data_IF_479919568562
#
_entry.id   IF_479919568562
#
_cell.length_a   1.000
_cell.length_b   1.000
_cell.length_c   1.000
_cell.angle_alpha   90.00
_cell.angle_beta   90.00
_cell.angle_gamma   90.00
#
_symmetry.space_group_name_H-M   'P 1'
#
loop_
_entity.id
_entity.type
_entity.pdbx_description
1 polymer ?
#
# COMPACT_ATOMS: atom_id res chain seq x y z
N UNK A 1 -3.25 9.03 5.92
CA UNK A 1 -3.01 8.32 4.65
C UNK A 1 -4.24 8.34 3.24
N UNK A 2 -5.37 8.15 3.86
CA UNK A 2 -6.80 7.61 3.35
C UNK A 2 -7.46 9.90 2.61
N UNK A 3 -7.36 10.46 3.31
CA UNK A 3 -7.64 11.55 3.17
C UNK A 3 -6.87 12.55 1.81
N UNK A 4 -5.69 12.40 1.53
CA UNK A 4 -4.40 12.67 1.12
C UNK A 4 -4.26 12.18 -0.87
N UNK A 5 -4.73 11.06 -0.49
CA UNK A 5 -5.55 10.00 -1.76
C UNK A 5 -6.33 10.84 -2.20
N UNK A 6 -7.23 10.79 -1.88
CA UNK A 6 -8.78 11.09 -1.93
C UNK A 6 -8.92 12.35 -2.36
N UNK A 7 -7.57 13.21 -1.85
CA UNK A 7 -7.63 14.70 -2.43
C UNK A 7 -6.85 14.81 -3.65
N UNK A 8 -5.90 13.60 -3.34
CA UNK A 8 -5.41 14.13 -5.23
C UNK A 8 -5.81 13.05 -5.98
N UNK A 9 -6.81 12.97 -5.80
CA UNK A 9 -7.85 12.36 -7.40
C UNK A 9 -7.33 11.20 -7.35
N UNK A 10 -6.98 9.94 -6.54
CA UNK A 10 -6.77 8.60 -6.17
C UNK A 10 -8.14 7.93 -6.03
N UNK A 11 -8.33 7.01 -6.61
CA UNK A 11 -9.61 5.78 -6.18
C UNK A 11 -8.89 5.05 -4.90
N UNK A 12 -9.93 4.83 -3.83
CA UNK A 12 -9.11 4.23 -2.70
C UNK A 12 -10.33 3.15 -2.66
N UNK A 13 -8.96 2.24 -2.47
CA UNK A 13 -10.09 0.83 -1.78
C UNK A 13 -9.33 0.49 -0.86
N UNK A 14 -10.13 -0.48 0.30
CA UNK A 14 -9.59 -1.29 1.40
C UNK A 14 -10.13 -1.88 1.93
N UNK A 15 -8.97 -2.91 1.95
CA UNK A 15 -9.12 -4.33 2.45
C UNK A 15 -8.98 -4.44 4.35
N UNK A 16 -10.23 -5.12 4.49
CA UNK A 16 -10.50 -5.00 5.91
C UNK A 16 -10.27 -6.91 6.40
N UNK A 17 -9.26 -7.77 7.18
CA UNK A 17 -8.72 -8.59 7.28
C UNK A 17 -9.76 -9.28 8.63
N UNK A 18 -9.72 -8.21 9.56
CA UNK A 18 -10.45 -8.58 10.48
C UNK A 18 -12.59 -8.62 10.74
N UNK A 19 -12.71 -8.44 9.46
CA UNK A 19 -14.05 -8.54 8.55
C UNK A 19 -15.00 -7.12 9.18
N UNK A 20 -14.51 -6.23 9.82
CA UNK A 20 -14.95 -4.67 10.61
C UNK A 20 -14.88 -4.28 9.80
N UNK A 21 -16.25 -3.77 9.14
CA UNK A 21 -16.33 -2.25 8.46
C UNK A 21 -16.91 -1.02 8.81
N UNK A 22 -18.17 -1.55 10.61
CA UNK A 22 -18.66 -0.23 10.58
C UNK A 22 -18.01 0.51 11.17
N UNK A 23 -16.96 0.23 11.98
CA UNK A 23 -16.39 0.72 12.83
C UNK A 23 -15.29 1.90 12.47
N UNK A 24 -15.28 2.20 10.77
CA UNK A 24 -15.04 3.30 9.81
C UNK A 24 -15.97 4.30 9.68
N UNK A 25 -17.29 3.80 9.85
CA UNK A 25 -18.55 4.67 9.72
C UNK A 25 -18.02 5.99 10.36
N UNK A 26 -17.62 6.22 11.27
CA UNK A 26 -17.39 7.86 11.72
C UNK A 26 -16.27 8.45 10.90
N UNK A 27 -15.24 7.82 10.16
CA UNK A 27 -14.83 8.85 8.99
C UNK A 27 -15.63 9.12 8.35
N UNK A 28 -15.35 11.05 7.93
CA UNK A 28 -16.25 11.47 6.64
C UNK A 28 -15.98 11.16 5.18
N UNK A 29 -15.07 10.15 5.11
CA UNK A 29 -14.34 9.97 3.57
C UNK A 29 -14.82 8.23 3.50
N UNK A 30 -15.51 8.20 4.71
CA UNK A 30 -15.70 6.57 4.83
C UNK A 30 -16.58 6.05 3.60
N UNK A 31 -17.43 6.68 2.99
CA UNK A 31 -18.45 6.53 2.10
C UNK A 31 -17.76 6.80 0.71
N UNK A 32 -17.04 7.48 0.68
CA UNK A 32 -15.91 7.75 -0.52
C UNK A 32 -14.80 6.73 -0.92
N UNK A 33 -14.54 5.94 -0.48
CA UNK A 33 -13.80 4.32 -0.62
C UNK A 33 -14.71 3.69 -0.81
N UNK A 34 -13.94 2.40 -1.62
CA UNK A 34 -14.22 1.09 -1.97
C UNK A 34 -13.95 -0.02 -0.36
N UNK A 35 -14.94 -0.40 0.10
CA UNK A 35 -14.16 -1.15 1.16
C UNK A 35 -14.34 -2.95 0.85
N UNK A 36 -13.43 -3.70 0.81
CA UNK A 36 -13.95 -5.50 0.85
C UNK A 36 -13.07 -5.94 2.20
N UNK A 37 -13.91 -6.72 1.88
CA UNK A 37 -13.91 -7.49 4.14
C UNK A 37 -13.51 -8.94 3.52
N UNK A 38 -13.01 -9.29 4.00
CA UNK A 38 -12.79 -10.80 4.27
C UNK A 38 -12.12 -11.57 5.15
N UNK A 39 -12.59 -12.34 5.84
CA UNK A 39 -11.36 -12.61 7.50
C UNK A 39 -10.68 -13.41 7.52
N UNK A 40 -9.26 -13.10 7.92
CA UNK A 40 -8.17 -13.78 7.97
C UNK A 40 -7.82 -14.35 6.47
N UNK A 41 -7.20 -12.99 5.92
CA UNK A 41 -7.26 -13.09 4.54
C UNK A 41 -5.87 -12.40 4.65
N UNK A 42 -4.81 -12.44 3.44
CA UNK A 42 -3.95 -11.53 3.49
C UNK A 42 -3.85 -10.61 2.19
N UNK A 43 -3.10 -9.68 2.19
CA UNK A 43 -2.75 -8.65 1.64
C UNK A 43 -2.96 -8.82 -0.17
N UNK A 44 -1.87 -10.21 -0.62
CA UNK A 44 -2.10 -10.71 -1.87
C UNK A 44 -3.30 -11.87 -2.25
N UNK A 45 -4.23 -11.97 -1.20
CA UNK A 45 -5.14 -12.76 -1.11
C UNK A 45 -6.12 -11.70 -1.51
N UNK A 46 -6.81 -10.77 -1.33
CA UNK A 46 -7.55 -9.52 -2.13
C UNK A 46 -6.60 -9.14 -3.29
N UNK A 47 -5.88 -8.68 -3.33
CA UNK A 47 -5.10 -8.26 -4.60
C UNK A 47 -5.27 -9.38 -5.67
N UNK A 48 -5.26 -10.63 -5.40
CA UNK A 48 -5.97 -11.94 -7.02
C UNK A 48 -7.02 -11.41 -6.78
N UNK A 49 -8.02 -11.56 -5.97
CA UNK A 49 -9.23 -11.35 -6.25
C UNK A 49 -10.04 -10.27 -6.53
N UNK A 50 -9.86 -8.91 -6.28
CA UNK A 50 -9.90 -7.39 -6.64
C UNK A 50 -9.73 -6.68 -7.76
N UNK A 51 -8.26 -7.05 -7.92
CA UNK A 51 -7.60 -6.52 -8.83
C UNK A 51 -7.32 -7.07 -9.98
N UNK A 52 -7.96 -8.13 -10.77
CA UNK A 52 -7.68 -8.46 -11.82
C UNK A 52 -7.50 -7.69 -12.89
N UNK A 53 -6.84 -7.94 -13.95
CA UNK A 53 -6.00 -6.83 -14.53
C UNK A 53 -7.09 -5.89 -15.86
N UNK A 54 -8.03 -6.64 -15.86
CA UNK A 54 -9.05 -5.85 -16.74
C UNK A 54 -9.61 -5.09 -16.04
N UNK A 55 -10.13 -5.40 -14.35
CA UNK A 55 -10.80 -4.66 -13.74
C UNK A 55 -10.19 -3.26 -13.44
N UNK A 56 -8.56 -3.28 -13.47
CA UNK A 56 -7.94 -2.70 -13.03
C UNK A 56 -7.20 -1.59 -14.47
N UNK A 57 -7.69 -1.48 -15.36
CA UNK A 57 -7.23 -1.31 -16.52
C UNK A 57 -6.71 0.09 -17.06
N UNK A 58 -8.96 0.64 -16.55
CA UNK A 58 -8.60 2.01 -16.34
C UNK A 58 -7.84 3.01 -15.63
N UNK A 59 -6.66 2.10 -14.74
CA UNK A 59 -5.62 2.73 -14.07
C UNK A 59 -4.33 3.44 -14.61
N UNK A 60 -3.63 4.17 -14.61
CA UNK A 60 -2.27 3.94 -14.99
C UNK A 60 -1.28 3.38 -13.98
N UNK A 61 -1.64 3.40 -12.86
CA UNK A 61 -0.80 3.54 -11.70
C UNK A 61 -1.29 2.22 -10.83
N UNK A 62 -1.17 1.39 -9.90
CA UNK A 62 -1.32 1.03 -8.89
C UNK A 62 -0.58 0.63 -7.38
N UNK A 63 -1.09 1.27 -6.48
CA UNK A 63 -0.17 1.49 -5.30
C UNK A 63 -1.02 0.17 -4.05
N UNK A 64 -0.12 -0.47 -4.01
CA UNK A 64 -0.60 -1.86 -3.63
C UNK A 64 0.37 -2.02 -2.09
N UNK A 65 -0.39 -0.97 -0.93
CA UNK A 65 0.57 -0.80 0.15
C UNK A 65 -0.10 -1.06 1.99
N UNK A 66 0.91 -1.53 2.22
CA UNK A 66 0.56 -1.29 4.16
C UNK A 66 -0.19 -0.51 4.88
N UNK A 67 -0.81 -1.13 5.66
CA UNK A 67 -1.38 -0.13 6.63
C UNK A 67 -0.46 0.90 7.41
N UNK A 68 0.62 -0.21 7.65
CA UNK A 68 1.63 0.70 8.94
C UNK A 68 2.35 1.51 8.30
N UNK A 69 2.15 2.70 7.66
CA UNK A 69 3.03 3.52 6.20
C UNK A 69 2.64 5.04 6.80
N UNK A 70 3.99 5.40 7.51
CA UNK A 70 3.71 6.78 7.86
C UNK A 70 4.07 7.76 6.24
N UNK A 71 2.87 8.87 6.13
CA UNK A 71 2.94 9.77 4.85
C UNK A 71 2.68 10.97 4.94
N UNK A 72 3.84 11.65 6.50
CA UNK A 72 4.27 13.04 6.33
C UNK A 72 5.33 13.52 5.46
N UNK A 73 5.76 13.08 4.90
CA UNK A 73 7.07 13.50 3.74
C UNK A 73 6.62 12.23 2.09
N UNK A 74 5.72 12.47 2.38
CA UNK A 74 5.07 11.52 0.98
C UNK A 74 3.65 12.82 -0.47
N UNK A 75 3.76 13.16 -1.13
CA UNK A 75 2.97 13.50 -2.24
C UNK A 75 2.31 12.89 -3.05
N UNK A 76 0.78 12.07 -3.45
CA UNK A 76 1.15 11.51 -4.46
C UNK A 76 0.97 11.68 -5.87
N UNK A 77 1.00 12.97 -6.57
CA UNK A 77 0.62 13.60 -7.67
C UNK A 77 1.76 13.81 -7.72
N UNK A 78 2.93 13.99 -6.49
CA UNK A 78 4.55 14.25 -7.42
C UNK A 78 5.12 13.18 -7.76
N UNK A 79 4.71 12.05 -6.63
CA UNK A 79 5.37 10.89 -6.63
C UNK A 79 4.99 9.96 -8.23
N UNK A 80 4.03 10.63 -8.87
CA UNK A 80 2.97 9.87 -9.90
C UNK A 80 4.08 10.54 -10.91
N UNK A 81 4.40 11.84 -10.77
CA UNK A 81 5.09 12.83 -11.85
C UNK A 81 6.41 12.14 -12.18
N UNK A 82 7.25 11.53 -10.46
CA UNK A 82 8.38 11.61 -11.12
C UNK A 82 8.61 10.05 -11.58
N UNK A 83 7.99 9.15 -11.18
CA UNK A 83 7.85 7.61 -12.08
C UNK A 83 7.40 7.78 -13.13
N UNK A 84 6.76 8.56 -13.54
CA UNK A 84 6.16 9.01 -15.51
C UNK A 84 7.70 9.33 -15.58
N UNK A 85 8.01 10.54 -15.11
CA UNK A 85 9.60 11.29 -15.95
C UNK A 85 10.49 10.14 -16.07
N UNK A 86 10.89 9.01 -15.30
CA UNK A 86 11.77 8.30 -14.80
C UNK A 86 11.27 6.68 -15.74
N UNK A 87 10.03 6.93 -16.17
CA UNK A 87 10.05 5.85 -16.65
C UNK A 87 9.71 4.37 -15.78
N UNK A 88 9.45 4.47 -14.73
CA UNK A 88 9.72 3.44 -13.82
C UNK A 88 8.20 2.27 -13.83
N UNK A 89 8.34 1.19 -14.56
CA UNK A 89 7.21 0.45 -14.35
C UNK A 89 6.87 0.01 -13.05
N UNK A 90 8.00 -0.28 -11.91
CA UNK A 90 7.52 -0.74 -10.73
C UNK A 90 8.68 0.18 -9.91
N UNK A 91 8.27 0.47 -8.63
CA UNK A 91 8.77 1.60 -7.57
C UNK A 91 7.91 0.99 -6.46
N UNK A 92 8.86 1.87 -5.48
CA UNK A 92 8.04 2.60 -3.96
C UNK A 92 8.73 3.55 -3.82
N UNK A 93 8.28 4.11 -2.69
CA UNK A 93 8.54 5.22 -1.91
C UNK A 93 10.06 4.85 -1.41
N UNK A 94 11.13 6.03 -0.61
CA UNK A 94 12.29 5.43 -0.29
C UNK A 94 11.68 5.42 1.39
N UNK A 95 12.36 4.99 2.23
CA UNK A 95 12.26 4.96 4.20
C UNK A 95 12.81 5.72 4.59
N UNK A 96 12.42 6.72 5.39
CA UNK A 96 13.21 7.15 6.34
C UNK A 96 14.05 6.45 6.71
N UNK A 97 15.33 6.56 6.90
CA UNK A 97 16.37 5.91 7.60
C UNK A 97 16.45 6.07 9.47
N UNK A 98 16.02 6.98 9.52
CA UNK A 98 15.75 7.45 11.47
C UNK A 98 14.80 6.38 11.92
N UNK A 99 13.12 6.58 11.55
CA UNK A 99 12.07 6.73 11.60
C UNK A 99 11.40 5.02 11.66
N UNK A 100 12.49 4.86 10.31
CA UNK A 100 11.76 3.25 9.75
C UNK A 100 12.28 1.96 9.83
N UNK A 101 11.97 0.97 10.29
CA UNK A 101 13.02 -0.54 9.98
C UNK A 101 13.08 -0.84 8.60
N UNK A 102 14.29 -0.43 8.34
CA UNK A 102 14.73 -0.91 6.97
C UNK A 102 15.70 -2.05 7.11
N UNK A 103 14.71 -3.12 5.99
CA UNK A 103 15.44 -4.89 6.34
C UNK A 103 16.24 -5.06 4.86
N UNK A 104 15.97 -3.97 3.46
CA UNK A 104 16.74 -4.28 2.72
C UNK A 104 17.58 -2.43 2.16
N UNK A 105 18.71 -2.66 2.26
CA UNK A 105 19.28 -1.45 1.96
C UNK A 105 18.83 -0.43 0.88
N UNK A 106 18.73 -0.99 -0.11
CA UNK A 106 18.12 -0.06 -1.44
C UNK A 106 16.95 0.39 -0.71
N UNK A 107 15.79 0.07 0.06
CA UNK A 107 14.74 0.71 0.42
C UNK A 107 15.24 2.15 0.87
N UNK A 108 15.92 2.42 1.51
CA UNK A 108 16.73 3.29 2.73
C UNK A 108 17.18 5.05 1.83
N UNK A 109 16.08 6.21 2.12
CA UNK A 109 16.49 7.24 0.99
C UNK A 109 17.79 7.88 1.38
N UNK A 110 18.10 8.02 0.19
CA UNK A 110 19.25 8.95 -0.67
C UNK A 110 18.96 9.77 -0.46
N UNK A 111 19.02 10.97 0.70
CA UNK A 111 18.90 12.60 0.60
C UNK A 111 19.46 13.30 -0.19
N UNK A 112 20.15 12.86 -1.70
CA UNK A 112 20.82 13.66 -2.48
C UNK A 112 20.23 13.39 -3.62
N UNK A 113 19.35 12.62 -3.97
CA UNK A 113 19.03 11.96 -4.85
C UNK A 113 17.37 11.96 -5.16
N UNK A 114 16.64 11.77 -6.51
CA UNK A 114 15.12 12.25 -6.40
C UNK A 114 15.00 10.53 -6.70
N UNK A 115 15.36 10.22 -7.40
CA UNK A 115 15.50 7.86 -7.29
C UNK A 115 16.72 7.56 -7.49
N UNK A 116 16.88 6.63 -7.02
CA UNK A 116 18.07 5.25 -6.97
C UNK A 116 17.57 3.86 -7.18
N UNK A 117 18.20 3.58 -7.82
CA UNK A 117 17.92 1.95 -8.33
C UNK A 117 19.09 0.68 -7.92
N UNK A 118 20.12 1.20 -7.31
CA UNK A 118 21.35 0.67 -6.77
C UNK A 118 21.87 0.83 -5.47
N UNK A 119 21.41 -0.11 -4.46
CA UNK A 119 22.44 0.13 -2.88
C UNK A 119 24.11 -0.20 -3.51
N UNK A 120 24.67 0.47 -2.80
CA UNK A 120 26.31 0.47 -2.32
C UNK A 120 26.48 -0.13 -1.15
N UNK A 121 26.19 -0.80 -0.44
CA UNK A 121 26.72 -1.04 0.87
C UNK A 121 26.55 -2.56 1.39
N UNK A 122 27.08 -3.23 1.87
CA UNK A 122 27.07 -4.49 2.87
C UNK A 122 25.60 -4.67 2.81
N UNK A 123 24.82 -5.93 2.72
CA UNK A 123 23.54 -5.95 2.57
C UNK A 123 23.85 -6.60 4.38
N UNK A 124 22.46 -6.76 5.28
CA UNK A 124 22.52 -7.27 6.47
C UNK A 124 22.96 -8.56 6.77
N UNK A 125 22.87 -9.45 5.65
CA UNK A 125 23.64 -10.48 5.53
C UNK A 125 24.85 -11.09 4.80
N UNK A 126 25.51 -10.48 4.72
CA UNK A 126 26.86 -10.33 3.98
C UNK A 126 26.81 -10.49 2.43
N UNK A 127 25.68 -10.07 1.77
CA UNK A 127 25.59 -10.14 0.41
C UNK A 127 26.24 -8.35 0.19
N UNK A 128 27.19 -8.38 -0.58
CA UNK A 128 27.88 -6.95 -0.59
C UNK A 128 27.33 -6.41 -2.09
N UNK A 129 27.02 -5.14 -1.71
CA UNK A 129 26.29 -5.14 -3.24
C UNK A 129 27.67 -3.60 -3.74
N UNK A 130 27.62 -3.84 -5.29
CA UNK A 130 28.75 -3.10 -5.78
C UNK A 130 27.83 -2.17 -7.23
N UNK A 131 28.84 -1.78 -7.72
CA UNK A 131 28.57 -1.01 -9.09
C UNK A 131 28.25 -2.17 -9.91
N UNK A 132 28.63 -3.47 -10.11
CA UNK A 132 28.28 -4.67 -10.67
C UNK A 132 27.25 -5.41 -10.55
N UNK A 133 26.69 -4.97 -9.19
CA UNK A 133 25.59 -5.94 -9.22
C UNK A 133 24.38 -5.44 -9.40
N UNK A 134 23.71 -6.47 -10.66
CA UNK A 134 22.74 -5.94 -11.84
C UNK A 134 21.30 -6.54 -11.39
N UNK A 135 21.20 -7.18 -9.91
CA UNK A 135 19.91 -8.42 -9.51
C UNK A 135 19.92 -7.65 -8.10
N UNK A 136 18.61 -8.16 -7.59
CA UNK A 136 18.07 -8.39 -6.56
C UNK A 136 18.58 -9.17 -5.35
N UNK A 137 18.70 -8.41 -4.18
CA UNK A 137 18.10 -7.14 -3.93
C UNK A 137 19.33 -5.95 -3.99
N UNK A 138 20.39 -5.90 -5.01
CA UNK A 138 21.00 -4.63 -4.96
C UNK A 138 20.53 -3.54 -5.85
N UNK A 139 20.07 -4.20 -7.29
CA UNK A 139 19.57 -3.45 -8.19
C UNK A 139 18.16 -3.59 -8.78
N UNK A 140 17.40 -3.02 -9.43
CA UNK A 140 16.05 -2.84 -9.74
C UNK A 140 15.37 -3.84 -8.82
N UNK A 141 15.21 -3.33 -8.19
CA UNK A 141 14.20 -4.32 -6.45
C UNK A 141 13.30 -3.41 -5.82
N UNK A 142 12.21 -3.61 -5.41
CA UNK A 142 11.38 -3.12 -4.32
C UNK A 142 10.96 -3.92 -3.10
N UNK A 143 10.82 -3.83 -1.92
CA UNK A 143 9.80 -4.33 -0.90
C UNK A 143 8.71 -4.39 -1.36
N UNK A 144 8.28 -5.65 -1.06
CA UNK A 144 6.53 -5.58 -1.05
C UNK A 144 5.76 -4.75 -0.36
N UNK A 145 6.38 -3.91 0.70
CA UNK A 145 4.84 -3.09 1.46
C UNK A 145 4.61 -2.02 0.89
N UNK A 146 5.72 -1.58 -0.23
CA UNK A 146 4.77 0.08 -0.39
C UNK A 146 5.16 -0.18 -1.99
N UNK A 147 4.67 -1.34 -2.68
CA UNK A 147 5.04 -1.30 -4.19
C UNK A 147 3.86 -0.87 -4.83
N UNK A 148 4.61 0.16 -6.24
CA UNK A 148 3.66 0.68 -7.34
C UNK A 148 4.06 0.24 -8.07
N UNK A 149 2.71 0.11 -9.02
CA UNK A 149 2.87 -0.82 -10.58
C UNK A 149 2.37 0.08 -11.32
N UNK A 150 2.75 0.05 -12.35
CA UNK A 150 2.47 0.67 -13.80
C UNK A 150 1.33 -0.51 -14.38
N UNK A 151 0.28 0.06 -14.32
CA UNK A 151 -0.41 -1.27 -15.57
C UNK A 151 -0.45 -2.53 -16.33
N UNK A 152 1.17 -2.13 -16.85
CA UNK A 152 1.63 -2.97 -17.83
C UNK A 152 1.99 -4.38 -16.71
N UNK A 153 3.17 -3.68 -16.04
CA UNK A 153 3.52 -4.68 -14.73
C UNK A 153 2.91 -5.10 -14.26
N UNK A 154 1.41 -4.46 -13.57
CA UNK A 154 0.33 -5.29 -12.63
C UNK A 154 -0.15 -6.48 -13.20
N UNK A 155 -0.25 -6.31 -14.30
CA UNK A 155 -1.10 -7.46 -15.64
C UNK A 155 0.30 -8.39 -15.58
N UNK A 156 1.20 -8.58 -15.64
CA UNK A 156 2.11 -9.36 -15.23
C UNK A 156 2.45 -9.79 -13.56
N UNK A 157 2.85 -9.15 -12.72
CA UNK A 157 2.63 -9.26 -11.59
C UNK A 157 1.39 -10.48 -11.22
N UNK A 158 0.16 -9.58 -11.30
CA UNK A 158 -1.20 -10.06 -11.26
C UNK A 158 -1.02 -12.37 -11.68
N UNK A 159 -0.71 -12.32 -12.82
CA UNK A 159 -0.44 -13.40 -13.24
C UNK A 159 0.54 -14.50 -12.66
N UNK A 160 1.24 -13.74 -12.02
CA UNK A 160 2.90 -14.38 -11.01
C UNK A 160 2.02 -14.58 -9.95
N UNK A 161 1.20 -14.08 -9.42
CA UNK A 161 0.49 -14.13 -7.65
C UNK A 161 -0.74 -15.62 -8.09
N UNK A 162 -0.20 -16.66 -7.56
CA UNK A 162 -1.20 -17.82 -6.97
C UNK A 162 -1.73 -17.37 -5.99
N UNK A 163 -3.18 -18.35 -6.27
CA UNK A 163 -4.31 -17.86 -5.33
C UNK A 163 -4.43 -18.03 -4.14
N UNK A 164 -3.23 -19.65 -3.84
CA UNK A 164 -2.96 -19.66 -2.57
C UNK A 164 -1.76 -19.21 -1.79
N UNK A 165 -0.98 -17.98 -2.39
CA UNK A 165 -0.27 -17.24 -1.76
C UNK A 165 -0.55 -16.50 -0.50
N UNK A 166 0.44 -16.96 0.48
CA UNK A 166 -0.43 -16.65 1.72
C UNK A 166 0.33 -15.24 2.19
N UNK A 167 2.07 -15.19 1.87
CA UNK A 167 2.93 -14.41 2.04
C UNK A 167 3.38 -13.74 0.90
N UNK A 168 3.74 -12.53 0.80
CA UNK A 168 4.84 -12.49 -0.75
C UNK A 168 6.37 -12.53 -0.85
N UNK A 169 6.91 -13.55 0.43
CA UNK A 169 8.25 -13.28 0.78
C UNK A 169 8.56 -13.95 -0.65
N UNK A 170 9.65 -13.37 -1.13
CA UNK A 170 10.48 -14.57 -2.11
C UNK A 170 9.70 -13.89 -3.67
N UNK A 171 8.43 -13.65 -3.74
CA UNK A 171 8.21 -13.13 -4.74
C UNK A 171 8.70 -11.65 -5.44
N UNK A 172 9.24 -10.79 -4.27
CA UNK A 172 9.42 -9.63 -4.24
C UNK A 172 11.16 -9.63 -5.18
N UNK A 173 11.70 -10.96 -4.97
CA UNK A 173 12.64 -10.99 -6.00
C UNK A 173 12.25 -11.69 -7.37
N UNK A 174 11.07 -11.41 -7.72
CA UNK A 174 10.80 -11.92 -8.96
C UNK A 174 9.95 -10.85 -9.95
N UNK A 175 9.12 -10.12 -8.89
CA UNK A 175 8.14 -9.13 -9.49
C UNK A 175 8.74 -7.93 -10.59
N UNK A 176 10.70 -8.50 -10.36
CA UNK A 176 11.19 -7.48 -11.40
C UNK A 176 11.38 -7.72 -12.59
N UNK A 177 10.86 -8.99 -12.97
CA UNK A 177 10.59 -9.64 -14.18
C UNK A 177 9.33 -9.03 -15.00
N UNK A 178 8.24 -8.44 -14.58
CA UNK A 178 7.09 -7.64 -14.79
C UNK A 178 7.68 -6.32 -15.47
N UNK A 179 8.68 -5.78 -15.15
CA UNK A 179 9.32 -4.70 -15.55
C UNK A 179 9.53 -5.07 -17.12
N UNK A 180 8.83 -4.23 -17.42
CA UNK A 180 9.02 -3.84 -19.26
C UNK A 180 10.67 -3.07 -19.49
N UNK A 181 11.50 -4.15 -20.62
CA UNK A 181 12.77 -4.11 -20.76
C UNK A 181 13.80 -4.00 -19.53
N UNK A 182 14.85 -3.61 -19.18
CA UNK A 182 15.59 -3.71 -18.75
C UNK A 182 15.22 -2.63 -17.08
N UNK A 183 15.06 -4.05 -16.18
CA UNK A 183 14.77 -3.67 -15.01
C UNK A 183 15.53 -2.71 -14.27
N UNK A 184 16.85 -3.18 -14.24
CA UNK A 184 18.21 -2.12 -13.85
C UNK A 184 18.03 -0.77 -13.91
N UNK A 185 16.56 -0.16 -14.93
CA UNK A 185 16.55 0.92 -15.43
C UNK A 185 15.14 1.31 -14.85
N UNK A 186 14.00 0.23 -15.23
CA UNK A 186 12.54 0.55 -15.14
C UNK A 186 12.04 0.20 -13.68
N UNK A 187 12.97 -0.43 -12.71
CA UNK A 187 12.53 -0.45 -11.16
C UNK A 187 13.51 0.64 -10.34
N UNK A 188 12.76 1.34 -9.50
CA UNK A 188 13.60 2.06 -8.72
C UNK A 188 12.97 2.67 -7.46
N UNK A 189 13.57 3.11 -6.05
CA UNK A 189 13.47 4.07 -4.92
C UNK A 189 12.80 5.44 -5.39
N UNK A 190 11.79 5.91 -5.14
CA UNK A 190 11.38 7.55 -5.40
C UNK A 190 12.06 8.28 -3.67
N UNK A 191 13.66 8.62 -4.23
CA UNK A 191 14.12 9.19 -2.53
C UNK A 191 13.40 10.72 -2.34
N UNK A 192 13.00 11.34 -2.78
CA UNK A 192 12.33 12.66 -3.22
C UNK A 192 10.52 12.27 -2.17
N UNK A 193 10.62 11.68 -2.41
CA UNK A 193 8.72 11.75 -1.63
C UNK A 193 8.61 9.61 -0.96
N UNK A 194 8.98 10.33 0.44
CA UNK A 194 9.52 9.15 1.22
C UNK A 194 8.74 9.10 2.48
N UNK A 195 8.61 7.58 2.70
CA UNK A 195 7.36 7.71 4.11
C UNK A 195 8.28 6.97 5.35
N UNK A 196 6.99 6.85 5.92
CA UNK A 196 8.00 6.02 7.40
C UNK A 196 7.67 4.83 7.43
N UNK A 197 7.94 3.73 7.86
CA UNK A 197 7.67 2.14 8.15
C UNK A 197 7.82 1.82 9.23
N UNK A 198 6.39 1.68 10.25
CA UNK A 198 6.18 1.58 11.63
C UNK A 198 6.72 -0.14 12.10
N UNK A 199 6.30 -1.24 11.13
CA UNK A 199 7.22 -2.24 11.43
C UNK A 199 5.81 -3.29 12.31
N UNK A 200 4.61 -2.81 11.97
CA UNK A 200 3.17 -2.98 13.06
C UNK A 200 3.16 -4.92 12.61
N UNK A 201 2.85 -5.69 13.16
CA UNK A 201 2.08 -6.81 12.86
C UNK A 201 0.88 -6.64 11.95
N UNK A 202 0.29 -7.07 10.95
CA UNK A 202 -0.90 -7.30 10.70
C UNK A 202 -1.78 -8.47 10.41
N UNK A 203 -0.93 -9.59 11.06
CA UNK A 203 -2.38 -10.70 10.81
C UNK A 203 -0.88 -11.76 12.59
N UNK A 204 -1.90 -11.77 13.24
CA UNK A 204 -2.02 -13.05 14.10
C UNK A 204 -0.79 -13.19 15.33
N UNK A 205 -0.07 -12.09 15.64
CA UNK A 205 0.53 -11.91 16.51
C UNK A 205 0.05 -11.82 18.31
N UNK A 206 -0.65 -12.65 18.39
CA UNK A 206 -1.21 -13.03 19.70
C UNK A 206 -0.61 -12.46 20.63
N UNK A 207 -0.31 -11.37 21.06
CA UNK A 207 -0.03 -10.78 22.79
C UNK A 207 -0.09 -11.95 23.74
N UNK A 208 -0.31 -12.86 24.07
CA UNK A 208 -0.62 -14.01 25.05
C UNK A 208 0.08 -13.34 26.23
N UNK A 209 0.16 -12.28 26.72
CA UNK A 209 0.79 -12.38 28.17
C UNK A 209 0.05 -12.65 28.83
N UNK A 210 -0.09 -13.95 29.37
CA UNK A 210 -1.28 -14.31 30.71
C UNK A 210 -1.43 -13.17 31.80
N UNK A 211 -2.73 -13.20 32.11
CA UNK A 211 -3.64 -13.45 33.56
C UNK A 211 -4.97 -13.59 33.39
N UNK A 212 -5.17 -14.60 33.83
CA UNK A 212 -6.55 -15.09 34.43
C UNK A 212 -7.26 -14.52 35.55
N UNK A 213 -8.49 -13.88 35.21
CA UNK A 213 -9.64 -14.70 35.39
C UNK A 213 -10.83 -14.59 35.18
N UNK A 214 -11.95 -15.09 34.96
CA UNK A 214 -13.15 -15.06 35.06
C UNK A 214 -14.33 -14.08 34.48
N UNK A 215 -15.25 -14.65 33.52
CA UNK A 215 -16.53 -13.58 33.91
C UNK A 215 -17.08 -13.90 32.14
N UNK A 216 -17.42 -15.10 32.00
CA UNK A 216 -18.44 -15.92 30.77
C UNK A 216 -19.83 -15.03 30.23
N UNK A 217 -19.90 -14.09 29.56
CA UNK A 217 -21.55 -13.94 28.95
C UNK A 217 -21.35 -14.49 27.67
N UNK A 218 -21.88 -15.44 27.29
CA UNK A 218 -23.06 -15.86 26.07
C UNK A 218 -23.44 -14.82 25.61
N UNK A 219 -22.96 -14.00 24.30
CA UNK A 219 -23.69 -13.51 22.95
C UNK A 219 -24.59 -14.36 22.35
N UNK A 220 -25.18 -13.99 22.12
CA UNK A 220 -26.61 -14.37 21.48
C UNK A 220 -26.61 -14.85 19.99
N UNK A 221 -27.53 -15.79 19.57
CA UNK A 221 -27.84 -16.30 18.19
C UNK A 221 -28.27 -14.90 17.43
N UNK A 222 -27.81 -14.44 16.38
CA UNK A 222 -28.76 -14.09 15.26
C UNK A 222 -28.86 -12.59 15.17
N UNK A 223 -27.68 -12.04 14.83
CA UNK A 223 -28.10 -10.54 14.01
C UNK A 223 -27.20 -10.84 12.38
N UNK A 224 -28.28 -10.79 11.50
CA UNK A 224 -27.82 -10.91 9.86
C UNK A 224 -27.37 -9.90 9.82
N UNK A 225 -25.87 -9.64 9.70
CA UNK A 225 -25.11 -8.23 9.41
C UNK A 225 -25.33 -8.42 8.33
N UNK A 226 -26.39 -6.64 7.98
CA UNK A 226 -26.00 -6.07 7.00
C UNK A 226 -24.81 -5.31 6.39
N UNK A 227 -23.59 -6.20 6.65
CA UNK A 227 -22.82 -5.96 5.57
C UNK A 227 -23.06 -5.49 4.02
N UNK A 228 -22.30 -4.88 2.99
CA UNK A 228 -22.35 -4.80 1.47
C UNK A 228 -21.64 -6.11 1.27
N UNK A 229 -21.77 -7.17 1.27
CA UNK A 229 -21.89 -8.50 0.25
C UNK A 229 -21.74 -8.05 -1.04
N UNK A 230 -20.52 -8.02 -1.21
CA UNK A 230 -19.58 -7.23 -2.60
C UNK A 230 -19.96 -8.62 -3.38
N UNK A 231 -21.20 -8.36 -3.75
CA UNK A 231 -21.70 -9.33 -5.04
C UNK A 231 -20.97 -8.20 -6.53
N UNK A 232 -20.86 -9.41 -7.60
CA UNK A 232 -20.41 -8.69 -8.96
C UNK A 232 -20.73 -7.21 -9.15
N UNK A 233 -22.63 -6.85 -8.92
CA UNK A 233 -23.09 -6.14 -9.21
C UNK A 233 -22.62 -4.74 -8.47
N UNK A 234 -22.27 -4.70 -7.24
CA UNK A 234 -21.32 -3.83 -6.55
C UNK A 234 -20.53 -3.31 -7.34
N UNK A 235 -19.36 -4.38 -7.32
CA UNK A 235 -18.06 -4.24 -8.22
C UNK A 235 -18.62 -3.63 -9.39
N UNK A 236 -19.92 -3.18 -10.18
CA UNK A 236 -19.96 -3.32 -11.56
C UNK A 236 -20.43 -2.05 -11.72
N UNK A 237 -21.10 -1.79 -10.24
CA UNK A 237 -21.74 0.31 -10.28
C UNK A 237 -20.71 0.75 -9.81
N UNK A 238 -19.26 0.77 -8.98
CA UNK A 238 -18.63 1.33 -8.21
C UNK A 238 -17.37 1.46 -9.80
N UNK A 239 -17.65 0.53 -10.72
CA UNK A 239 -16.47 0.31 -12.09
C UNK A 239 -17.49 1.45 -13.16
N UNK A 240 -18.67 1.19 -13.10
CA UNK A 240 -19.46 2.06 -14.11
C UNK A 240 -19.16 3.83 -14.22
N UNK A 241 -19.21 3.76 -12.23
CA UNK A 241 -18.82 5.61 -11.66
C UNK A 241 -17.65 5.86 -12.29
N UNK A 242 -16.36 5.21 -12.29
CA UNK A 242 -15.22 4.97 -12.59
C UNK A 242 -15.11 5.64 -14.33
N UNK A 243 -15.31 4.65 -15.14
CA UNK A 243 -15.50 4.81 -16.10
C UNK A 243 -16.45 6.26 -16.71
N UNK A 244 -16.57 6.62 -16.02
CA UNK A 244 -17.68 7.95 -16.37
C UNK A 244 -16.80 9.15 -16.39
N UNK A 245 -15.66 9.13 -16.06
CA UNK A 245 -14.46 10.03 -15.64
C UNK A 245 -13.34 10.08 -16.35
N UNK A 246 -13.48 11.05 -17.21
CA UNK A 246 -12.42 11.27 -18.77
C UNK A 246 -11.25 11.88 -18.44
N UNK A 247 -10.68 11.94 -16.96
CA UNK A 247 -8.94 11.48 -17.04
C UNK A 247 -8.40 10.92 -16.33
N UNK A 248 -7.33 9.63 -16.59
CA UNK A 248 -6.81 8.22 -15.86
C UNK A 248 -6.57 8.96 -14.10
N UNK A 249 -7.44 8.28 -13.50
CA UNK A 249 -7.37 8.28 -12.24
C UNK A 249 -6.44 7.11 -11.82
N UNK A 250 -5.36 7.56 -10.82
CA UNK A 250 -4.67 6.60 -10.33
C UNK A 250 -5.76 5.69 -9.16
N UNK A 251 -5.00 4.28 -9.02
CA UNK A 251 -5.51 3.69 -8.41
C UNK A 251 -4.61 3.73 -6.94
N UNK A 252 -5.41 3.93 -6.16
CA UNK A 252 -4.55 3.71 -4.79
C UNK A 252 -5.34 2.49 -4.06
N UNK A 253 -4.46 1.46 -3.25
CA UNK A 253 -4.93 0.39 -3.07
C UNK A 253 -4.75 0.24 -1.41
N UNK A 254 -5.63 0.42 -0.43
CA UNK A 254 -4.86 0.33 1.08
C UNK A 254 -5.28 -0.87 1.62
N UNK A 255 -4.40 -1.48 2.48
CA UNK A 255 -4.60 -2.59 3.70
C UNK A 255 -4.97 -1.62 4.89
N UNK A 256 -5.89 -2.30 5.37
CA UNK A 256 -6.13 -1.70 7.02
C UNK A 256 -6.91 -2.72 7.56
N UNK A 257 -6.51 -3.28 8.87
CA UNK A 257 -6.75 -3.54 10.11
C UNK A 257 -7.18 -2.07 10.89
N UNK A 258 -8.54 -2.10 11.37
CA UNK A 258 -8.89 -0.78 12.27
C UNK A 258 -8.93 -1.48 13.72
N UNK A 259 -7.66 -0.67 14.22
CA UNK A 259 -6.94 -0.52 15.57
C UNK A 259 -6.06 0.50 15.57
N UNK A 260 -5.18 0.94 14.59
CA UNK A 260 -4.08 1.68 15.36
C UNK A 260 -3.98 3.37 14.15
N UNK A 261 -4.88 3.97 13.44
CA UNK A 261 -5.47 4.89 13.24
C UNK A 261 -5.15 6.15 14.39
N UNK A 262 -5.26 5.80 15.42
CA UNK A 262 -5.37 6.64 16.47
C UNK A 262 -4.14 7.48 16.71
N UNK A 263 -3.26 6.97 16.26
CA UNK A 263 -1.60 7.25 16.27
C UNK A 263 -1.29 8.57 15.31
N UNK A 264 -1.73 8.77 14.50
CA UNK A 264 -1.75 10.42 14.04
C UNK A 264 -2.08 11.01 14.20
N UNK A 265 -1.76 11.58 14.96
CA UNK A 265 -1.99 12.97 15.98
C UNK A 265 -1.93 13.93 15.24
N UNK A 266 -3.07 14.25 15.05
CA UNK A 266 -3.73 15.92 14.31
C UNK A 266 -3.66 16.62 15.71
N UNK A 267 -2.36 17.43 15.72
CA UNK A 267 -1.80 18.49 16.27
C UNK A 267 -2.53 19.94 15.58
N UNK A 268 -3.53 20.06 15.57
CA UNK A 268 -3.88 21.34 15.79
C UNK A 268 -4.46 22.21 16.50
N UNK A 269 -3.54 22.78 17.33
CA UNK A 269 -3.85 24.18 18.46
C UNK A 269 -4.34 25.11 17.44
N UNK A 270 -4.91 25.88 18.17
CA UNK A 270 -5.37 26.68 17.44
C UNK A 270 -4.70 28.46 17.71
N UNK A 271 -4.40 29.05 17.00
CA UNK A 271 -4.68 30.99 17.44
C UNK A 271 -4.21 31.83 15.66
N UNK A 272 -5.67 32.69 15.61
CA UNK A 272 -5.54 33.98 15.35
C UNK A 272 -5.47 33.99 13.75
N UNK A 273 -6.57 34.14 13.25
CA UNK A 273 -6.45 36.13 12.32
C UNK A 273 -7.81 36.62 12.16
N UNK A 274 -8.44 37.24 13.22
CA UNK A 274 -8.72 38.61 12.83
C UNK A 274 -8.74 39.30 11.01
N UNK A 275 -9.92 39.64 10.89
CA UNK A 275 -11.12 40.73 10.44
C UNK A 275 -12.18 40.75 11.01
N UNK A 276 -12.79 41.27 11.33
CA UNK A 276 -13.07 43.06 10.89
C UNK A 276 -13.51 43.19 9.64
N UNK A 277 -15.12 43.11 10.25
CA UNK A 277 -15.94 44.37 9.66
C UNK A 277 -17.46 44.12 10.34
#
# INVERSE_FOLDING_TARGET
>A
MVKMFLSSDFVVMLFHYDGIVDEWKHFEWCDKVIHVSARNQTKWWFAKRFLHPDIVSEYSYIFLWDEDLGVEHFHPKVYVSIIEHEGLEISQPALDRSKSEVHHQITARESKSIVHRTAFKPGANGKHCDAHSKGPPCTGWIEMMAPVFSRAAWRCVWYMIQNDLIHAWGIDMQVGYCAQGDRTKNIGIVDAEYVVHHNRPTLGGIGAKNRSTAGGRRLDKGDRIKGIVVNDAYILRHYVKAKKKKVPASAFLLLCRLLHLENCVLLANPLSAITGD
#
